data_IF_332362706208
#
_entry.id   IF_332362706208
#
_cell.length_a   1.000
_cell.length_b   1.000
_cell.length_c   1.000
_cell.angle_alpha   90.00
_cell.angle_beta   90.00
_cell.angle_gamma   90.00
#
_symmetry.space_group_name_H-M   'P 1'
#
loop_
_entity.id
_entity.type
_entity.pdbx_description
1 polymer ?
#
# COMPACT_ATOMS: atom_id res chain seq x y z
N UNK A 1 49.21 2.34 -34.39
CA UNK A 1 50.23 3.05 -33.89
C UNK A 1 49.93 4.37 -33.43
N UNK A 2 51.05 4.09 -31.90
CA UNK A 2 51.03 4.32 -31.13
C UNK A 2 51.42 5.96 -30.88
N UNK A 3 50.76 7.18 -30.07
CA UNK A 3 51.16 8.12 -29.09
C UNK A 3 50.50 7.69 -27.84
N UNK A 4 52.01 7.66 -26.91
CA UNK A 4 51.75 7.84 -25.65
C UNK A 4 52.29 9.52 -25.80
N UNK A 5 51.46 10.34 -24.61
CA UNK A 5 51.92 11.65 -24.19
C UNK A 5 51.12 11.22 -22.58
N UNK A 6 51.96 10.36 -21.79
CA UNK A 6 51.65 10.94 -20.44
C UNK A 6 51.93 12.42 -19.77
N UNK A 7 50.98 13.06 -19.11
CA UNK A 7 51.48 13.86 -18.20
C UNK A 7 50.79 13.72 -16.82
N UNK A 8 51.42 13.06 -15.95
CA UNK A 8 51.72 13.20 -14.81
C UNK A 8 51.85 14.63 -13.45
N UNK A 9 51.10 15.54 -13.23
CA UNK A 9 51.27 16.46 -12.11
C UNK A 9 50.90 15.82 -11.02
N UNK A 10 51.29 16.15 -10.28
CA UNK A 10 50.62 15.73 -8.44
C UNK A 10 50.00 16.60 -7.95
N UNK A 11 48.62 16.14 -7.06
CA UNK A 11 48.13 17.33 -6.30
C UNK A 11 46.61 17.70 -7.34
N UNK A 12 45.49 16.47 -7.48
CA UNK A 12 44.44 16.97 -7.27
C UNK A 12 43.57 15.78 -7.35
N UNK A 13 42.45 15.65 -6.25
CA UNK A 13 41.69 14.47 -6.56
C UNK A 13 40.62 14.56 -7.71
N UNK A 14 41.04 14.38 -8.51
CA UNK A 14 40.07 14.55 -9.88
C UNK A 14 39.18 13.16 -9.84
N UNK A 15 38.04 13.39 -9.29
CA UNK A 15 37.28 12.17 -9.34
C UNK A 15 36.83 12.34 -10.74
N UNK A 16 37.08 10.81 -11.44
CA UNK A 16 36.78 10.55 -13.06
C UNK A 16 35.73 10.33 -13.09
N UNK A 17 34.89 11.46 -13.62
CA UNK A 17 33.60 11.31 -14.40
C UNK A 17 33.49 9.89 -15.07
N UNK A 18 33.51 8.70 -15.14
CA UNK A 18 33.29 7.86 -16.37
C UNK A 18 31.73 8.06 -16.82
N UNK A 19 31.78 8.41 -17.98
CA UNK A 19 30.95 8.45 -19.06
C UNK A 19 30.96 7.43 -20.10
N UNK A 20 30.49 6.52 -19.78
CA UNK A 20 29.95 5.47 -21.25
C UNK A 20 28.72 4.96 -21.09
N UNK A 21 27.84 6.21 -22.09
CA UNK A 21 27.85 5.39 -23.56
C UNK A 21 26.60 4.63 -23.91
N UNK A 22 25.45 4.55 -24.32
CA UNK A 22 24.51 4.38 -24.91
C UNK A 22 23.62 2.86 -24.31
N UNK A 23 22.75 3.58 -23.80
CA UNK A 23 21.52 2.85 -24.19
C UNK A 23 20.19 3.85 -24.63
N UNK A 24 19.77 3.37 -25.30
CA UNK A 24 18.62 4.85 -26.33
C UNK A 24 17.86 5.04 -24.90
N UNK A 25 17.96 6.62 -24.60
CA UNK A 25 17.21 7.49 -23.51
C UNK A 25 15.56 7.90 -24.52
N UNK A 26 15.11 6.84 -24.90
CA UNK A 26 13.07 7.61 -24.83
C UNK A 26 13.37 8.01 -23.76
N UNK A 27 13.15 10.03 -24.17
CA UNK A 27 12.89 10.52 -23.26
C UNK A 27 11.80 10.26 -22.83
N UNK A 28 11.39 9.12 -21.39
CA UNK A 28 10.17 9.30 -20.57
C UNK A 28 10.19 10.78 -20.32
N UNK A 29 9.34 11.49 -20.54
CA UNK A 29 8.72 13.24 -20.09
C UNK A 29 9.38 13.10 -18.36
N UNK A 30 10.01 13.53 -17.72
CA UNK A 30 10.23 13.76 -16.69
C UNK A 30 8.52 14.01 -15.88
N UNK A 31 8.62 12.78 -15.19
CA UNK A 31 7.38 12.42 -14.12
C UNK A 31 7.52 12.91 -12.94
N UNK A 32 7.29 14.09 -12.39
CA UNK A 32 7.42 14.63 -11.20
C UNK A 32 6.65 13.78 -10.03
N UNK A 33 7.06 12.51 -8.83
CA UNK A 33 5.78 11.38 -8.08
C UNK A 33 4.83 11.95 -7.88
N UNK A 34 5.08 13.08 -6.99
CA UNK A 34 4.09 13.79 -6.24
C UNK A 34 2.87 14.48 -7.08
N UNK A 35 3.25 15.30 -8.13
CA UNK A 35 1.90 15.54 -9.10
C UNK A 35 1.43 14.82 -10.08
N UNK A 36 2.07 13.32 -10.14
CA UNK A 36 1.34 12.04 -10.69
C UNK A 36 0.63 11.68 -9.98
N UNK A 37 0.99 11.17 -8.78
CA UNK A 37 -0.01 10.94 -7.43
C UNK A 37 -0.72 11.50 -7.33
N UNK A 38 -1.14 12.78 -7.21
CA UNK A 38 -2.43 13.86 -6.81
C UNK A 38 -3.18 13.73 -8.32
N UNK A 39 -2.85 13.66 -9.02
CA UNK A 39 -3.48 13.44 -10.79
C UNK A 39 -4.18 11.72 -10.43
N UNK A 40 -3.63 11.01 -10.27
CA UNK A 40 -3.83 9.32 -9.91
C UNK A 40 -5.21 10.18 -9.02
N UNK A 41 -4.98 10.40 -7.96
CA UNK A 41 -6.02 9.98 -6.52
C UNK A 41 -6.92 10.99 -7.24
N UNK A 42 -6.91 12.15 -8.60
CA UNK A 42 -8.23 12.92 -8.99
C UNK A 42 -8.83 12.09 -9.39
N UNK A 43 -7.84 11.15 -10.70
CA UNK A 43 -9.18 9.97 -11.37
C UNK A 43 -9.72 9.28 -10.43
N UNK A 44 -9.21 8.63 -9.34
CA UNK A 44 -10.23 7.92 -8.13
C UNK A 44 -11.44 8.55 -7.92
N UNK A 45 -11.09 9.69 -7.65
CA UNK A 45 -12.28 10.79 -6.93
C UNK A 45 -13.15 11.10 -7.87
N UNK A 46 -12.93 11.19 -8.94
CA UNK A 46 -13.95 11.56 -10.55
C UNK A 46 -15.24 10.46 -11.04
N UNK A 47 -14.35 9.72 -10.96
CA UNK A 47 -14.85 8.22 -11.88
C UNK A 47 -15.43 7.09 -10.86
N UNK A 48 -16.19 6.54 -11.12
CA UNK A 48 -17.16 5.15 -10.30
C UNK A 48 -15.87 3.68 -10.78
N UNK A 49 -14.94 3.43 -9.56
CA UNK A 49 -14.12 2.47 -9.51
C UNK A 49 -14.50 1.14 -8.86
N UNK A 50 -14.84 0.45 -9.89
CA UNK A 50 -14.31 -1.27 -8.05
C UNK A 50 -13.20 -1.47 -8.31
N UNK A 51 -13.08 -1.70 -6.81
CA UNK A 51 -11.68 -2.37 -6.29
C UNK A 51 -12.29 -3.29 -6.24
N UNK A 52 -11.13 -4.32 -6.25
CA UNK A 52 -11.48 -5.92 -6.37
C UNK A 52 -10.54 -6.48 -5.33
N UNK A 53 -10.51 -6.95 -4.31
CA UNK A 53 -9.34 -8.16 -3.67
C UNK A 53 -8.54 -8.86 -4.56
N UNK A 54 -7.31 -8.80 -5.05
CA UNK A 54 -6.38 -10.05 -5.30
C UNK A 54 -5.53 -11.02 -4.04
N UNK A 55 -6.46 -12.03 -3.58
CA UNK A 55 -6.10 -12.62 -2.57
C UNK A 55 -5.00 -13.58 -3.29
N UNK A 56 -3.69 -13.75 -2.35
CA UNK A 56 -3.03 -14.32 -2.69
C UNK A 56 -2.76 -15.23 -1.61
N UNK A 57 -3.95 -15.63 -0.79
CA UNK A 57 -4.20 -17.66 -0.56
C UNK A 57 -4.34 -17.51 0.64
N UNK A 58 -5.74 -17.21 0.92
CA UNK A 58 -6.24 -16.75 2.63
C UNK A 58 -6.82 -18.28 3.03
N UNK A 59 -7.57 -18.52 3.73
CA UNK A 59 -8.21 -19.50 4.41
C UNK A 59 -9.93 -19.06 3.76
N UNK A 60 -9.99 -17.87 3.91
CA UNK A 60 -11.08 -16.86 3.16
C UNK A 60 -11.18 -16.70 1.67
N UNK A 61 -11.35 -17.56 0.69
CA UNK A 61 -11.49 -17.09 -0.11
C UNK A 61 -12.44 -15.80 -0.85
N UNK A 62 -11.82 -15.76 -1.83
CA UNK A 62 -12.49 -14.73 -2.95
C UNK A 62 -14.20 -14.89 -3.25
N UNK A 63 -14.45 -16.14 -3.14
CA UNK A 63 -15.97 -16.43 -2.85
C UNK A 63 -16.80 -15.74 -2.07
N UNK A 64 -15.95 -15.69 -1.19
CA UNK A 64 -16.72 -14.88 0.59
C UNK A 64 -16.55 -13.60 0.58
N UNK A 65 -16.05 -12.79 -0.30
CA UNK A 65 -15.36 -11.10 0.40
C UNK A 65 -16.27 -11.22 -0.96
N UNK A 66 -17.73 -10.68 -0.61
CA UNK A 66 -18.38 -9.22 -1.30
C UNK A 66 -17.98 -7.93 -0.23
N UNK A 67 -16.74 -7.91 -0.31
CA UNK A 67 -16.39 -7.12 1.29
C UNK A 67 -17.08 -5.42 0.69
N UNK A 68 -17.55 -4.45 0.59
CA UNK A 68 -17.96 -3.42 0.31
C UNK A 68 -16.56 -2.26 0.72
N UNK A 69 -15.99 -2.71 1.20
CA UNK A 69 -14.87 -1.78 1.99
C UNK A 69 -14.07 -1.97 0.89
N UNK A 70 -13.67 -0.68 0.64
CA UNK A 70 -12.81 -0.23 -0.40
C UNK A 70 -11.84 1.13 0.19
N UNK A 71 -10.04 0.46 -0.03
CA UNK A 71 -9.33 1.14 0.93
C UNK A 71 -8.99 2.46 0.13
N UNK A 72 -9.64 2.78 -1.05
CA UNK A 72 -9.69 4.18 -1.87
C UNK A 72 -10.90 4.69 -1.77
N UNK A 73 -11.53 4.69 -0.96
CA UNK A 73 -13.23 5.27 -1.10
C UNK A 73 -12.70 7.34 -0.56
N UNK A 74 -12.06 7.01 0.69
CA UNK A 74 -11.45 8.53 0.66
C UNK A 74 -10.10 8.61 0.63
N UNK A 75 -9.82 9.11 -0.83
CA UNK A 75 -8.92 9.90 -1.33
C UNK A 75 -8.36 11.33 -0.82
N UNK A 76 -9.13 11.82 -0.21
CA UNK A 76 -8.14 12.93 0.31
C UNK A 76 -7.66 12.88 1.95
N UNK A 77 -7.90 11.49 2.73
CA UNK A 77 -7.37 10.95 3.53
C UNK A 77 -5.55 10.75 3.12
N UNK A 78 -5.37 10.40 2.30
CA UNK A 78 -4.22 10.11 1.24
C UNK A 78 -3.21 11.75 0.57
N UNK A 79 -4.07 12.15 0.46
CA UNK A 79 -3.57 13.62 0.33
C UNK A 79 -2.86 14.55 0.94
N UNK A 80 -3.58 14.34 2.34
CA UNK A 80 -3.03 15.45 3.59
C UNK A 80 -2.25 14.41 4.72
N UNK A 81 -1.75 13.05 4.29
CA UNK A 81 -1.15 12.33 5.60
C UNK A 81 0.10 11.44 4.73
N UNK A 82 0.72 11.95 3.21
CA UNK A 82 1.42 11.22 2.77
C UNK A 82 2.83 11.70 3.43
N UNK A 83 3.54 11.17 3.61
CA UNK A 83 4.88 11.53 4.34
C UNK A 83 6.07 11.92 3.10
N UNK A 84 5.98 10.85 2.12
CA UNK A 84 6.92 10.62 0.43
C UNK A 84 6.26 9.85 -0.51
N UNK A 85 6.33 10.49 -1.52
CA UNK A 85 6.24 9.48 -2.90
C UNK A 85 7.26 9.20 -3.55
N UNK A 86 7.68 8.57 -3.90
CA UNK A 86 8.94 8.14 -4.82
C UNK A 86 8.65 7.27 -6.18
N UNK A 87 9.00 7.40 -7.36
CA UNK A 87 8.79 6.34 -8.22
C UNK A 87 9.53 5.26 -8.33
N UNK A 88 8.88 3.59 -7.65
CA UNK A 88 9.81 2.70 -7.84
C UNK A 88 10.41 2.34 -9.05
N UNK A 89 11.60 2.73 -9.70
CA UNK A 89 12.18 2.38 -10.94
C UNK A 89 11.88 0.41 -11.34
N UNK A 90 12.30 -0.58 -10.23
CA UNK A 90 12.08 -1.36 -10.51
C UNK A 90 10.89 -2.44 -10.74
N UNK A 91 10.13 -1.79 -10.33
CA UNK A 91 8.55 -2.16 -10.53
C UNK A 91 7.53 -1.22 -11.75
N UNK A 92 8.46 -0.14 -12.14
CA UNK A 92 7.90 0.00 -13.39
C UNK A 92 8.48 -0.19 -14.43
N UNK A 93 7.80 0.14 -15.76
CA UNK A 93 7.45 -0.01 -16.71
C UNK A 93 7.39 1.09 -17.96
N UNK A 94 7.38 0.84 -18.87
CA UNK A 94 7.06 1.59 -20.73
C UNK A 94 6.04 1.90 -20.27
N UNK A 95 4.75 1.55 -19.94
CA UNK A 95 3.19 1.42 -19.91
C UNK A 95 2.73 1.77 -18.61
N UNK A 96 3.08 1.46 -17.63
CA UNK A 96 2.84 1.63 -16.35
C UNK A 96 3.96 2.89 -14.92
N UNK A 97 3.47 3.22 -13.98
CA UNK A 97 4.67 3.98 -13.48
C UNK A 97 4.06 3.74 -12.02
N UNK A 98 4.97 2.81 -10.92
CA UNK A 98 4.79 2.43 -10.09
C UNK A 98 5.40 3.45 -8.82
N UNK A 99 4.16 4.18 -7.93
CA UNK A 99 3.96 4.68 -7.05
C UNK A 99 4.55 4.25 -5.76
N UNK A 100 5.77 4.43 -5.30
CA UNK A 100 5.72 3.87 -3.94
C UNK A 100 5.64 5.19 -2.71
N UNK A 101 4.26 4.96 -1.64
CA UNK A 101 3.61 6.35 -1.11
C UNK A 101 3.65 5.98 0.23
N UNK A 102 4.38 6.70 1.12
CA UNK A 102 4.84 6.45 2.20
C UNK A 102 3.70 6.82 2.88
N UNK A 103 3.14 5.86 3.87
CA UNK A 103 1.56 6.57 5.04
C UNK A 103 2.62 7.10 6.16
N UNK A 104 2.01 8.05 6.80
CA UNK A 104 2.41 8.64 7.92
C UNK A 104 1.70 7.74 9.11
N UNK A 105 2.60 7.42 10.21
CA UNK A 105 1.62 6.24 11.17
C UNK A 105 0.65 6.50 11.74
N UNK A 106 -0.60 7.70 11.19
CA UNK A 106 -1.67 7.91 11.99
C UNK A 106 -2.43 7.32 11.23
N UNK A 107 -2.71 7.50 9.73
CA UNK A 107 -3.06 6.75 8.68
C UNK A 107 -2.97 5.36 8.51
N UNK A 108 -1.40 4.83 8.43
CA UNK A 108 -1.01 3.58 8.89
C UNK A 108 -2.24 2.78 9.77
N UNK A 109 -2.10 3.36 10.84
CA UNK A 109 -2.63 3.07 11.86
C UNK A 109 -4.53 2.89 11.29
N UNK A 110 -4.73 3.72 10.92
CA UNK A 110 -5.80 4.08 10.64
C UNK A 110 -6.88 2.61 9.48
N UNK A 111 -5.68 2.93 8.25
CA UNK A 111 -6.08 1.96 7.74
C UNK A 111 -5.96 0.59 7.92
N UNK A 112 -5.31 -0.27 9.27
CA UNK A 112 -5.02 -1.02 9.37
C UNK A 112 -6.23 -1.57 10.44
N UNK A 113 -7.06 -0.59 11.19
CA UNK A 113 -8.05 -0.82 11.96
C UNK A 113 -9.15 -1.38 11.02
N UNK A 114 -9.49 -0.08 9.79
CA UNK A 114 -10.57 -0.19 8.73
C UNK A 114 -10.33 -1.69 8.26
N UNK A 115 -9.16 -2.29 7.86
CA UNK A 115 -9.11 -3.73 7.73
C UNK A 115 -9.72 -4.91 8.53
N UNK A 116 -8.75 -4.60 9.90
CA UNK A 116 -9.23 -5.55 10.45
C UNK A 116 -11.02 -5.71 10.86
N UNK A 117 -11.13 -4.51 10.78
CA UNK A 117 -12.93 -4.31 11.19
C UNK A 117 -13.61 -4.90 9.64
N UNK A 118 -13.13 -4.44 8.65
CA UNK A 118 -13.54 -5.40 7.58
C UNK A 118 -13.52 -6.41 7.84
N UNK A 119 -12.46 -7.32 8.48
CA UNK A 119 -12.57 -8.67 8.14
C UNK A 119 -13.62 -9.37 9.21
N UNK A 120 -13.52 -8.82 10.82
CA UNK A 120 -14.47 -8.65 11.64
C UNK A 120 -15.91 -8.96 11.51
N UNK A 121 -16.58 -8.22 10.52
CA UNK A 121 -17.50 -7.91 9.84
C UNK A 121 -17.94 -9.04 9.38
N UNK A 122 -16.95 -9.34 8.44
CA UNK A 122 -16.87 -10.53 7.19
C UNK A 122 -17.60 -12.01 8.29
N UNK A 123 -16.65 -12.57 9.29
CA UNK A 123 -16.55 -13.22 10.25
C UNK A 123 -17.95 -13.52 10.95
N UNK A 124 -18.52 -11.87 11.40
CA UNK A 124 -19.57 -11.97 11.95
C UNK A 124 -20.89 -12.24 11.00
N UNK A 125 -20.53 -12.37 9.82
CA UNK A 125 -21.77 -12.10 8.80
C UNK A 125 -22.16 -13.81 8.53
N UNK A 126 -20.72 -14.51 8.73
CA UNK A 126 -20.96 -15.75 8.74
C UNK A 126 -20.68 -17.12 10.07
N UNK A 127 -20.95 -16.57 11.06
CA UNK A 127 -21.50 -17.02 11.99
C UNK A 127 -22.75 -17.72 11.90
N UNK A 128 -22.86 -19.20 12.58
CA UNK A 128 -24.50 -19.72 12.25
C UNK A 128 -25.07 -18.94 13.20
N UNK A 129 -26.18 -18.92 12.57
CA UNK A 129 -27.68 -18.56 13.86
C UNK A 129 -28.11 -19.78 14.43
N UNK A 130 -27.63 -20.27 15.57
CA UNK A 130 -28.37 -21.76 16.02
C UNK A 130 -29.62 -21.63 17.01
N UNK A 131 -29.95 -21.97 16.94
CA UNK A 131 -31.83 -21.81 17.19
C UNK A 131 -32.27 -22.23 18.62
N UNK A 132 -31.08 -22.12 19.60
CA UNK A 132 -31.21 -21.96 21.08
C UNK A 132 -30.77 -20.36 21.22
N UNK A 133 -30.88 -19.06 20.05
CA UNK A 133 -29.78 -18.13 19.59
C UNK A 133 -29.91 -16.92 20.44
N UNK A 134 -30.49 -17.08 21.77
CA UNK A 134 -30.39 -15.82 22.10
C UNK A 134 -29.11 -15.39 23.15
N UNK A 135 -28.89 -16.24 23.97
CA UNK A 135 -28.31 -16.53 25.19
C UNK A 135 -26.69 -16.68 24.79
N UNK A 136 -26.15 -17.65 23.72
CA UNK A 136 -24.81 -17.85 22.84
C UNK A 136 -24.57 -17.20 21.88
N UNK A 137 -25.51 -16.23 21.13
CA UNK A 137 -25.42 -15.00 20.63
C UNK A 137 -25.04 -13.63 21.34
N UNK A 138 -25.89 -13.46 22.62
CA UNK A 138 -24.90 -12.51 23.42
C UNK A 138 -23.70 -12.92 24.14
N UNK A 139 -23.10 -14.36 24.37
CA UNK A 139 -21.84 -14.58 24.92
C UNK A 139 -20.75 -14.34 23.83
N UNK A 140 -21.18 -14.80 22.55
CA UNK A 140 -20.33 -14.54 21.23
C UNK A 140 -20.16 -12.61 20.96
N UNK A 141 -21.59 -12.11 21.07
CA UNK A 141 -21.14 -10.75 21.11
C UNK A 141 -20.26 -10.25 22.25
N UNK A 142 -20.44 -10.67 23.25
CA UNK A 142 -19.48 -10.16 24.25
C UNK A 142 -18.24 -10.13 24.16
N UNK A 143 -17.80 -11.45 23.50
CA UNK A 143 -16.59 -12.01 23.25
C UNK A 143 -15.63 -11.12 22.45
N UNK A 144 -16.52 -11.41 21.38
CA UNK A 144 -16.03 -10.24 20.02
C UNK A 144 -15.90 -8.94 20.39
N UNK A 145 -16.88 -7.98 21.09
CA UNK A 145 -16.78 -6.92 21.57
C UNK A 145 -15.17 -6.75 22.51
N UNK A 146 -14.92 -7.70 23.47
CA UNK A 146 -13.85 -7.65 23.87
C UNK A 146 -12.60 -8.16 23.10
N UNK A 147 -12.68 -9.37 22.33
CA UNK A 147 -11.17 -9.06 21.31
C UNK A 147 -11.19 -7.62 20.94
N UNK A 148 -12.36 -7.06 20.17
CA UNK A 148 -12.40 -5.41 19.47
C UNK A 148 -11.55 -4.45 20.13
N UNK A 149 -11.93 -4.59 21.76
CA UNK A 149 -10.86 -3.44 22.33
C UNK A 149 -9.75 -3.89 22.47
N UNK A 150 -9.42 -5.19 23.02
CA UNK A 150 -8.33 -5.48 22.63
C UNK A 150 -7.48 -5.41 21.56
N UNK A 151 -7.64 -5.64 20.31
CA UNK A 151 -7.07 -5.02 19.48
C UNK A 151 -6.66 -3.47 18.82
N UNK A 152 -7.83 -2.90 19.15
CA UNK A 152 -7.34 -1.44 19.32
C UNK A 152 -6.90 -1.31 20.18
N UNK A 153 -6.73 -1.13 21.41
CA UNK A 153 -5.35 -1.31 22.30
C UNK A 153 -4.05 -1.57 22.43
N UNK A 154 -3.96 -2.53 21.47
CA UNK A 154 -3.03 -3.47 20.73
C UNK A 154 -2.06 -2.62 19.76
N UNK A 155 -2.80 -1.85 18.38
CA UNK A 155 -2.51 -1.65 17.75
C UNK A 155 -2.50 0.54 18.37
N UNK A 156 -2.98 1.13 18.97
CA UNK A 156 -2.58 2.05 20.00
C UNK A 156 -1.30 2.21 20.26
N UNK A 157 -0.91 1.26 21.10
CA UNK A 157 1.02 0.93 21.61
C UNK A 157 1.56 0.51 21.06
N UNK A 158 1.37 0.46 19.18
CA UNK A 158 2.05 -0.29 18.65
C UNK A 158 2.80 0.57 17.65
N UNK A 159 4.13 0.30 16.75
CA UNK A 159 4.48 1.07 15.42
C UNK A 159 3.71 0.43 14.83
N UNK A 160 3.37 1.39 13.28
CA UNK A 160 2.61 0.63 12.30
C UNK A 160 3.59 1.45 11.74
N UNK A 161 3.98 1.40 10.36
CA UNK A 161 4.59 1.79 8.83
C UNK A 161 3.83 0.90 7.50
N UNK A 162 3.28 1.59 6.91
CA UNK A 162 2.55 1.54 5.48
C UNK A 162 3.13 2.10 4.52
N UNK A 163 3.20 1.24 3.19
CA UNK A 163 3.75 1.64 2.17
C UNK A 163 2.55 1.25 1.09
N UNK A 164 1.87 2.57 0.51
CA UNK A 164 1.29 1.46 -0.60
C UNK A 164 2.01 2.23 -1.63
N UNK A 165 1.68 0.63 -2.60
CA UNK A 165 2.27 0.63 -4.23
C UNK A 165 0.84 0.61 -5.10
N UNK A 166 1.01 2.12 -5.66
CA UNK A 166 0.13 2.46 -6.67
C UNK A 166 0.64 2.48 -7.93
N UNK A 167 0.09 1.66 -8.83
CA UNK A 167 0.40 0.94 -10.46
C UNK A 167 -0.60 2.34 -11.18
N UNK A 168 -0.09 2.90 -11.83
CA UNK A 168 -0.88 3.85 -12.84
C UNK A 168 -0.52 3.66 -13.80
N UNK A 169 -1.08 3.84 -15.24
CA UNK A 169 -1.13 4.01 -16.42
C UNK A 169 -0.44 5.17 -16.72
N UNK A 170 0.85 4.99 -17.43
CA UNK A 170 1.89 6.45 -17.36
C UNK A 170 1.39 7.54 -18.71
N UNK A 171 0.26 7.19 -19.22
CA UNK A 171 -0.23 8.05 -20.60
C UNK A 171 -1.79 8.32 -19.98
N UNK A 172 -2.17 8.03 -19.26
CA UNK A 172 -3.62 8.77 -18.93
C UNK A 172 -3.90 9.25 -17.40
N UNK A 173 -2.68 8.43 -16.44
CA UNK A 173 -2.54 8.69 -14.99
C UNK A 173 -3.57 8.07 -14.59
N UNK A 174 -4.61 7.02 -15.03
CA UNK A 174 -5.30 5.96 -14.19
C UNK A 174 -5.06 4.83 -14.14
N UNK A 175 -5.53 4.87 -12.39
CA UNK A 175 -4.80 3.71 -11.26
C UNK A 175 -5.20 2.46 -11.75
N UNK A 176 -4.28 1.63 -11.47
CA UNK A 176 -4.68 0.46 -12.46
C UNK A 176 -4.73 -1.09 -11.06
N UNK A 177 -3.76 -0.71 -10.25
CA UNK A 177 -3.45 -1.72 -9.19
C UNK A 177 -3.28 -1.09 -7.84
N UNK A 178 -3.56 -1.06 -6.55
CA UNK A 178 -2.92 -0.58 -5.39
C UNK A 178 -3.38 -1.89 -4.43
N UNK A 179 -1.82 -1.59 -3.71
CA UNK A 179 -0.82 -2.66 -2.61
C UNK A 179 -0.30 -1.95 -1.34
N UNK A 180 -1.09 -2.16 -0.19
CA UNK A 180 -0.68 -2.20 1.02
C UNK A 180 0.63 -2.72 1.82
N UNK A 181 1.47 -2.15 1.92
CA UNK A 181 2.37 -3.60 2.98
C UNK A 181 2.46 -2.66 4.18
N UNK A 182 1.85 -3.03 5.23
CA UNK A 182 1.95 -2.97 6.77
C UNK A 182 2.61 -3.87 7.22
N UNK A 183 3.65 -2.90 8.26
CA UNK A 183 4.66 -3.52 9.01
C UNK A 183 3.97 -3.08 10.65
N UNK A 184 4.10 -3.82 11.54
CA UNK A 184 3.33 -3.66 12.75
C UNK A 184 4.75 -4.41 13.53
N UNK A 185 5.15 -3.24 14.56
CA UNK A 185 6.16 -3.91 15.43
C UNK A 185 5.20 -3.54 17.24
N UNK A 186 5.28 -4.89 17.99
CA UNK A 186 4.43 -4.63 19.06
C UNK A 186 5.42 -5.38 20.10
N UNK A 187 4.98 -5.48 21.47
CA UNK A 187 4.98 -6.24 22.34
C UNK A 187 4.47 -7.14 22.82
N UNK A 188 5.05 -8.35 22.56
CA UNK A 188 3.85 -9.77 23.09
C UNK A 188 4.36 -10.34 24.74
N UNK A 189 3.83 -10.21 25.41
CA UNK A 189 4.61 -10.92 26.64
C UNK A 189 6.00 -10.13 27.22
N UNK A 190 6.05 -8.84 26.72
CA UNK A 190 7.82 -8.33 27.08
C UNK A 190 8.64 -8.29 25.62
N UNK A 191 8.55 -9.42 24.94
CA UNK A 191 9.18 -9.45 24.06
C UNK A 191 8.81 -8.84 22.60
N UNK A 192 9.95 -8.19 21.61
CA UNK A 192 9.01 -7.72 20.59
C UNK A 192 8.60 -8.25 19.33
N UNK A 193 8.06 -8.22 19.02
CA UNK A 193 7.31 -9.28 17.61
C UNK A 193 6.81 -8.04 16.70
N UNK A 194 7.24 -8.60 15.08
CA UNK A 194 7.11 -7.81 13.89
C UNK A 194 6.27 -8.36 12.80
N UNK A 195 5.10 -7.63 12.56
CA UNK A 195 4.14 -9.14 11.68
C UNK A 195 4.03 -8.17 10.71
N UNK A 196 4.30 -8.81 9.04
CA UNK A 196 4.13 -7.73 7.71
C UNK A 196 2.62 -8.54 7.53
N UNK A 197 1.81 -7.64 7.21
CA UNK A 197 0.58 -7.86 6.10
C UNK A 197 0.91 -6.72 4.66
N UNK A 198 0.14 -8.12 3.77
CA UNK A 198 0.47 -7.08 2.54
C UNK A 198 -0.96 -7.72 2.01
N UNK A 199 -1.82 -6.38 1.76
CA UNK A 199 -3.03 -6.71 0.77
C UNK A 199 -3.13 -5.62 -0.82
N UNK A 200 -3.71 -6.55 -1.74
CA UNK A 200 -3.47 -6.11 -2.84
C UNK A 200 -4.91 -6.29 -3.82
N UNK A 201 -5.46 -5.35 -4.89
CA UNK A 201 -6.31 -4.73 -4.96
C UNK A 201 -6.35 -4.03 -6.51
N UNK A 202 -6.99 -4.98 -7.66
CA UNK A 202 -7.27 -4.15 -8.69
C UNK A 202 -8.40 -3.29 -8.73
N UNK A 203 -7.87 -2.19 -9.59
CA UNK A 203 -8.94 -1.10 -9.88
C UNK A 203 -9.39 -1.14 -11.07
N UNK A 204 -10.91 -1.33 -11.27
CA UNK A 204 -11.58 -1.26 -12.91
C UNK A 204 -12.53 -0.18 -12.77
N UNK A 205 -12.52 0.52 -14.02
CA UNK A 205 -13.41 1.26 -14.24
C UNK A 205 -14.62 0.85 -14.40
N UNK A 206 -15.97 1.36 -14.06
CA UNK A 206 -17.31 0.92 -14.09
C UNK A 206 -17.51 1.86 -16.14
N UNK A 207 -18.43 0.99 -16.36
CA UNK A 207 -19.16 1.73 -17.61
C UNK A 207 -20.37 1.89 -17.17
#
# INVERSE_FOLDING_TARGET
MSKWLSFVGPGSCAVVFYLLISGCTMTDAYIEPEQFFLKALDQLSMEHYVVQWEDPGSIISQKTLNTNWNPLEDTDRYREHVSEVIIDQELSDRQGVVLSVYLDNHIAKQLLLDQLYNQMNVIRSQLPLMADGTRMNNEITEFMKHAELQLVKRIDASQVQSNMLLWVDRNSANPIKVQFNTMIDFLNNGQPMKESLTDSFLISKTR
#
